data_IF_691015030572
#
_entry.id   IF_691015030572
#
_cell.length_a   1.000
_cell.length_b   1.000
_cell.length_c   1.000
_cell.angle_alpha   90.00
_cell.angle_beta   90.00
_cell.angle_gamma   90.00
#
_symmetry.space_group_name_H-M   'P 1'
#
loop_
_entity.id
_entity.type
_entity.pdbx_description
1 polymer ?
#
# COMPACT_ATOMS: atom_id res chain seq x y z
N UNK A 1 -9.43 -5.84 -4.99
CA UNK A 1 -9.86 -4.43 -5.67
C UNK A 1 -9.89 -5.33 -7.47
N UNK A 2 -10.34 -5.56 -8.39
CA UNK A 2 -9.97 -5.60 -9.57
C UNK A 2 -9.73 -3.95 -10.29
N UNK A 3 -9.14 -3.99 -11.56
CA UNK A 3 -9.08 -2.53 -12.07
C UNK A 3 -8.23 -2.84 -13.01
N UNK A 4 -7.90 -1.38 -14.09
CA UNK A 4 -6.98 -1.38 -14.73
C UNK A 4 -5.54 -1.64 -14.75
N UNK A 5 -4.40 -2.24 -15.25
CA UNK A 5 -3.21 -2.01 -15.43
C UNK A 5 -2.52 -0.87 -15.86
N UNK A 6 -2.53 0.42 -15.52
CA UNK A 6 -1.87 1.37 -16.37
C UNK A 6 -0.42 1.34 -15.36
N UNK A 7 0.69 1.49 -16.25
CA UNK A 7 2.01 2.09 -15.73
C UNK A 7 1.94 3.10 -14.63
N UNK A 8 2.37 3.05 -13.97
CA UNK A 8 3.25 4.04 -12.71
C UNK A 8 4.59 4.61 -12.96
N UNK A 9 4.10 5.36 -13.35
CA UNK A 9 5.93 6.62 -13.38
C UNK A 9 5.05 8.26 -13.22
N UNK A 10 5.90 8.93 -12.84
CA UNK A 10 6.00 10.43 -12.89
C UNK A 10 5.12 11.15 -13.41
N UNK A 11 5.49 10.85 -15.34
CA UNK A 11 4.47 11.73 -16.30
C UNK A 11 2.78 10.99 -16.18
N UNK A 12 2.44 9.32 -16.66
CA UNK A 12 1.05 9.00 -16.23
C UNK A 12 0.82 9.24 -14.92
N UNK A 13 1.07 9.22 -13.56
CA UNK A 13 0.79 9.74 -12.43
C UNK A 13 0.23 11.51 -12.42
N UNK A 14 0.92 11.93 -12.80
CA UNK A 14 0.23 13.62 -12.84
C UNK A 14 -0.77 13.11 -14.19
N UNK A 15 -0.55 12.76 -15.15
CA UNK A 15 -1.54 12.93 -16.37
C UNK A 15 -2.74 11.72 -16.24
N UNK A 16 -3.17 10.68 -15.68
CA UNK A 16 -4.30 10.07 -15.73
C UNK A 16 -4.97 10.22 -14.33
N UNK A 17 -6.13 10.83 -14.80
CA UNK A 17 -6.60 11.20 -13.08
C UNK A 17 -7.46 10.00 -12.79
N UNK A 18 -6.95 10.31 -11.56
CA UNK A 18 -7.70 8.62 -10.47
C UNK A 18 -6.96 7.46 -10.48
N UNK A 19 -5.35 7.54 -11.41
CA UNK A 19 -4.42 6.18 -11.58
C UNK A 19 -4.49 5.57 -10.65
N UNK A 20 -4.48 5.55 -9.19
CA UNK A 20 -4.56 4.33 -8.36
C UNK A 20 -5.83 4.21 -8.10
N UNK A 21 -6.88 4.84 -7.87
CA UNK A 21 -8.35 4.55 -7.68
C UNK A 21 -9.04 3.80 -8.98
N UNK A 22 -8.13 3.65 -10.27
CA UNK A 22 -8.43 3.33 -11.24
C UNK A 22 -7.93 1.25 -11.48
N UNK A 23 -6.53 1.51 -11.10
CA UNK A 23 -5.43 0.23 -11.30
C UNK A 23 -6.12 -0.70 -10.34
N UNK A 24 -5.63 -2.07 -10.97
CA UNK A 24 -6.04 -3.31 -9.71
C UNK A 24 -4.68 -3.17 -8.31
N UNK A 25 -5.81 -3.57 -7.45
CA UNK A 25 -4.93 -2.91 -5.91
C UNK A 25 -5.68 -4.02 -4.74
N UNK A 26 -4.41 -4.02 -4.01
CA UNK A 26 -5.09 -4.92 -2.70
C UNK A 26 -5.32 -3.88 -1.41
N UNK A 27 -6.00 -3.53 -0.64
CA UNK A 27 -6.41 -3.06 0.32
C UNK A 27 -6.34 -3.69 1.38
N UNK A 28 -5.15 -3.21 2.55
CA UNK A 28 -4.76 -3.81 3.63
C UNK A 28 -5.26 -2.69 4.89
N UNK A 29 -6.52 -3.24 5.69
CA UNK A 29 -6.56 -2.26 7.07
C UNK A 29 -5.98 -2.85 8.20
N UNK A 30 -5.07 -1.90 9.14
CA UNK A 30 -4.65 -2.37 10.25
C UNK A 30 -4.66 -1.57 11.26
N UNK A 31 -4.97 -2.12 12.20
CA UNK A 31 -5.18 -1.63 14.01
C UNK A 31 -3.65 -0.95 13.90
N UNK A 32 -3.19 0.43 14.41
CA UNK A 32 -1.66 0.31 15.04
C UNK A 32 -2.07 0.92 16.12
N UNK A 33 -0.31 1.20 16.67
CA UNK A 33 -0.26 2.06 18.04
C UNK A 33 -1.08 3.77 17.74
N UNK A 34 -1.23 3.98 16.51
CA UNK A 34 -1.49 5.82 16.56
C UNK A 34 -3.00 5.42 16.29
N UNK A 35 -3.23 4.33 16.30
CA UNK A 35 -5.11 4.45 15.42
C UNK A 35 -5.16 3.40 14.43
N UNK A 36 -6.31 3.39 13.46
CA UNK A 36 -6.13 2.65 12.44
C UNK A 36 -5.33 2.75 11.25
N UNK A 37 -5.02 2.14 10.40
CA UNK A 37 -4.46 2.98 9.10
C UNK A 37 -4.78 1.81 8.06
N UNK A 38 -4.43 2.52 6.53
CA UNK A 38 -4.38 1.70 5.14
C UNK A 38 -3.36 1.75 4.66
N UNK A 39 -2.59 0.40 4.25
CA UNK A 39 -1.62 0.20 3.16
C UNK A 39 -2.66 -0.55 1.69
N UNK A 40 -2.25 -0.02 0.61
CA UNK A 40 -2.68 -0.29 -0.63
C UNK A 40 -1.82 -0.46 -1.49
N UNK A 41 -1.66 -1.83 -1.89
CA UNK A 41 -0.09 -2.04 -2.45
C UNK A 41 -1.43 -1.86 -4.04
N UNK A 42 -0.71 -1.39 -4.92
CA UNK A 42 -1.17 -1.04 -6.11
C UNK A 42 -0.80 -1.27 -7.48
N UNK A 43 -0.95 -2.27 -8.23
CA UNK A 43 -0.73 -2.88 -9.46
C UNK A 43 -0.39 -1.94 -10.57
N UNK A 44 0.77 -2.19 -11.35
CA UNK A 44 0.85 -1.63 -12.65
C UNK A 44 1.48 -2.54 -14.07
N UNK A 45 1.42 -2.23 -14.71
CA UNK A 45 1.87 -2.77 -16.38
C UNK A 45 2.67 -3.70 -16.08
N UNK A 46 2.92 -4.98 -16.45
CA UNK A 46 3.70 -6.33 -15.84
C UNK A 46 4.14 -6.31 -14.49
N UNK A 47 3.95 -5.81 -13.88
CA UNK A 47 4.34 -5.79 -12.23
C UNK A 47 2.97 -6.17 -11.40
N UNK A 48 1.51 -6.48 -11.70
CA UNK A 48 1.06 -5.97 -11.38
C UNK A 48 0.35 -7.13 -9.98
N UNK A 49 1.16 -8.31 -9.86
CA UNK A 49 1.12 -9.07 -9.01
C UNK A 49 1.57 -8.72 -7.74
N UNK A 50 0.79 -9.34 -6.86
CA UNK A 50 0.65 -8.81 -5.34
C UNK A 50 0.37 -10.33 -4.63
N UNK A 51 1.49 -9.81 -3.09
CA UNK A 51 1.17 -11.00 -1.88
C UNK A 51 1.52 -10.15 -0.65
N UNK A 52 0.93 -11.23 0.28
CA UNK A 52 0.91 -10.89 1.61
C UNK A 52 1.62 -11.72 2.29
N UNK A 53 2.59 -11.67 3.79
CA UNK A 53 2.56 -12.72 4.61
C UNK A 53 1.85 -13.52 4.77
N UNK A 54 0.64 -13.06 5.05
CA UNK A 54 -0.35 -13.85 5.56
C UNK A 54 -1.15 -14.35 4.51
N UNK A 55 -1.72 -14.20 3.54
CA UNK A 55 -2.37 -14.61 2.64
C UNK A 55 -1.86 -15.85 1.18
N UNK A 56 -0.33 -14.67 1.17
CA UNK A 56 0.38 -15.43 0.18
C UNK A 56 0.08 -14.65 -0.98
N UNK A 57 -0.32 -15.86 -2.50
CA UNK A 57 -0.61 -15.06 -3.38
C UNK A 57 -1.89 -14.75 -3.92
N UNK A 58 -1.95 -12.87 -3.41
CA UNK A 58 -3.67 -12.49 -3.90
C UNK A 58 -4.23 -12.11 -4.83
N UNK A 59 -3.23 -11.90 -6.16
CA UNK A 59 -3.23 -12.19 -7.70
C UNK A 59 -1.87 -12.46 -8.40
N UNK A 60 -1.58 -13.53 -9.30
CA UNK A 60 -2.70 -14.21 -10.08
C UNK A 60 -3.59 -15.35 -9.17
N UNK A 61 -4.55 -15.85 -9.48
CA UNK A 61 -5.54 -15.28 -10.11
C UNK A 61 -5.80 -14.13 -10.08
N UNK A 62 -6.22 -13.58 -11.47
CA UNK A 62 -7.39 -12.76 -11.39
C UNK A 62 -8.95 -12.62 -12.10
N UNK A 63 -9.55 -12.86 -10.92
CA UNK A 63 -10.65 -12.99 -11.13
C UNK A 63 -11.59 -11.98 -11.84
N UNK A 64 -11.21 -10.97 -11.76
CA UNK A 64 -12.02 -9.48 -12.34
C UNK A 64 -13.11 -9.43 -11.18
N UNK A 65 -13.10 -9.83 -10.27
CA UNK A 65 -14.29 -9.27 -9.21
C UNK A 65 -13.33 -9.04 -7.73
N UNK A 66 -14.28 -7.98 -7.19
CA UNK A 66 -13.99 -8.13 -5.68
C UNK A 66 -14.01 -9.15 -5.06
N UNK A 67 -12.98 -9.20 -4.19
CA UNK A 67 -12.46 -9.89 -3.21
C UNK A 67 -12.21 -9.41 -1.53
N UNK A 68 -12.96 -9.90 -0.77
CA UNK A 68 -12.80 -9.32 0.62
C UNK A 68 -12.53 -10.85 1.29
N UNK A 69 -11.42 -10.22 2.37
CA UNK A 69 -11.38 -11.22 3.35
C UNK A 69 -11.15 -10.47 4.32
N UNK A 70 -12.29 -11.61 5.84
CA UNK A 70 -11.47 -11.07 7.17
C UNK A 70 -10.81 -11.94 7.90
N UNK A 71 -10.11 -12.06 8.84
CA UNK A 71 -9.03 -12.73 9.31
C UNK A 71 -9.25 -12.42 11.19
N UNK A 72 -10.42 -11.98 11.13
CA UNK A 72 -10.67 -12.15 12.95
C UNK A 72 -10.46 -13.35 13.61
N UNK A 73 -10.41 -14.20 13.18
CA UNK A 73 -9.91 -15.57 13.75
C UNK A 73 -8.73 -16.17 13.79
N UNK A 74 -8.12 -15.57 13.50
CA UNK A 74 -6.30 -14.98 13.23
C UNK A 74 -5.58 -14.19 13.89
N UNK A 75 -4.48 -14.69 14.42
CA UNK A 75 -3.78 -13.64 15.16
C UNK A 75 -2.73 -13.38 14.49
N UNK A 76 -2.98 -12.31 13.66
CA UNK A 76 -2.51 -11.55 12.68
C UNK A 76 -1.90 -10.50 13.22
N UNK A 77 -0.18 -10.34 13.56
CA UNK A 77 0.38 -9.61 14.11
C UNK A 77 1.53 -8.82 13.44
N UNK A 78 1.78 -7.86 13.19
CA UNK A 78 3.62 -7.58 12.23
C UNK A 78 3.92 -6.34 13.18
N UNK A 79 5.50 -6.83 13.20
CA UNK A 79 6.47 -5.78 14.28
C UNK A 79 6.53 -4.65 13.08
N UNK A 80 6.86 -3.61 13.54
CA UNK A 80 7.31 -2.34 12.86
C UNK A 80 9.02 -3.04 12.25
N UNK A 81 8.32 -2.90 10.73
CA UNK A 81 9.72 -3.10 10.09
C UNK A 81 9.61 -4.45 9.39
N UNK A 82 8.73 -5.15 10.08
CA UNK A 82 8.58 -6.45 9.55
C UNK A 82 8.00 -6.43 7.73
N UNK A 83 8.26 -7.43 6.93
CA UNK A 83 7.34 -7.98 5.82
C UNK A 83 6.17 -7.90 5.76
N UNK A 84 5.35 -7.06 5.00
CA UNK A 84 4.11 -7.02 5.80
C UNK A 84 3.59 -7.44 3.76
N UNK A 85 3.95 -6.81 2.66
CA UNK A 85 3.76 -7.59 1.61
C UNK A 85 4.69 -7.34 0.68
N UNK A 86 4.75 -7.79 -0.56
CA UNK A 86 5.48 -7.36 -1.76
C UNK A 86 4.81 -7.17 -2.99
N UNK A 87 5.36 -6.66 -3.94
CA UNK A 87 5.19 -7.34 -5.22
C UNK A 87 6.15 -7.96 -6.16
N UNK A 88 6.06 -8.72 -7.03
CA UNK A 88 6.86 -9.60 -7.68
C UNK A 88 7.87 -9.14 -8.48
N UNK A 89 7.28 -7.97 -9.07
CA UNK A 89 8.46 -6.72 -10.23
C UNK A 89 7.75 -5.40 -9.46
N UNK A 90 8.20 -4.29 -8.68
CA UNK A 90 7.82 -3.15 -8.07
C UNK A 90 6.53 -2.94 -8.99
N UNK A 91 6.03 -2.42 -7.91
CA UNK A 91 5.61 -1.00 -7.86
C UNK A 91 4.96 0.38 -6.93
N UNK A 92 3.59 0.63 -6.06
CA UNK A 92 3.70 2.13 -5.66
C UNK A 92 2.47 1.19 -4.32
N UNK A 93 2.79 1.81 -3.68
CA UNK A 93 2.02 1.92 -1.88
C UNK A 93 1.70 3.26 -1.64
N UNK A 94 0.20 3.37 -1.40
CA UNK A 94 -0.65 4.45 -0.75
C UNK A 94 -0.35 3.80 0.56
N UNK A 95 -0.53 4.96 1.57
CA UNK A 95 -0.31 4.43 2.67
C UNK A 95 -1.52 6.18 3.15
N UNK A 96 -2.72 5.03 3.75
CA UNK A 96 -3.56 6.48 4.27
C UNK A 96 -3.59 6.05 6.30
N UNK A 97 -3.60 7.21 6.77
CA UNK A 97 -3.70 7.80 7.78
C UNK A 97 -4.65 8.53 7.94
N UNK A 98 -6.01 8.20 9.73
CA UNK A 98 -6.52 9.15 10.40
C UNK A 98 -5.42 10.89 9.99
N UNK A 99 -6.93 11.69 9.85
CA UNK A 99 -6.04 13.09 9.56
C UNK A 99 -5.71 13.68 10.86
N UNK A 100 -4.01 14.23 11.65
CA UNK A 100 -3.60 14.78 12.21
C UNK A 100 -2.84 13.52 13.33
N UNK A 101 -2.86 11.85 12.90
CA UNK A 101 -2.24 10.82 13.43
C UNK A 101 -0.90 10.43 13.28
N UNK A 102 -0.64 11.63 12.50
CA UNK A 102 1.02 11.54 11.96
C UNK A 102 1.24 12.69 11.22
N UNK A 103 2.67 13.29 11.73
CA UNK A 103 3.54 14.42 10.96
C UNK A 103 4.26 13.74 9.95
N UNK A 104 5.25 14.39 8.97
CA UNK A 104 5.78 13.43 7.95
C UNK A 104 7.25 14.59 8.26
N UNK A 105 8.10 13.78 8.24
CA UNK A 105 9.47 14.68 8.43
C UNK A 105 9.58 15.92 6.90
N UNK A 106 9.59 17.07 7.46
CA UNK A 106 9.32 17.96 6.80
C UNK A 106 11.10 17.80 5.19
N UNK A 107 11.76 16.36 6.00
CA UNK A 107 12.74 16.92 4.39
C UNK A 107 12.27 15.24 3.49
N UNK A 108 11.00 14.76 4.38
CA UNK A 108 10.65 13.84 2.78
C UNK A 108 9.66 14.23 1.86
N UNK A 109 10.49 14.89 0.93
CA UNK A 109 9.72 15.70 -0.16
C UNK A 109 9.02 14.66 -1.64
N UNK A 110 8.18 15.42 -2.54
CA UNK A 110 7.85 14.28 -3.54
C UNK A 110 9.16 14.33 -4.59
N UNK A 111 9.15 12.98 -4.90
CA UNK A 111 10.31 12.56 -5.94
C UNK A 111 11.60 12.12 -5.25
N UNK A 112 12.00 12.19 -3.93
CA UNK A 112 13.31 11.53 -3.48
C UNK A 112 12.86 10.20 -3.34
N UNK A 113 14.28 9.50 -3.55
CA UNK A 113 13.99 8.25 -3.14
C UNK A 113 14.10 7.79 -1.47
N UNK A 114 12.89 7.08 -1.69
CA UNK A 114 12.75 6.15 -0.16
C UNK A 114 13.99 5.27 -0.10
N UNK A 115 14.80 5.06 1.59
CA UNK A 115 15.34 4.36 2.06
C UNK A 115 14.85 3.08 3.01
N UNK A 116 14.73 2.21 2.99
CA UNK A 116 14.65 0.88 4.07
C UNK A 116 14.60 1.45 5.58
N UNK A 117 14.06 1.31 6.88
CA UNK A 117 14.22 1.78 7.69
C UNK A 117 14.37 3.36 8.19
N UNK A 118 14.10 4.32 7.00
CA UNK A 118 13.94 5.19 7.19
C UNK A 118 13.01 5.64 7.63
N UNK A 119 12.62 6.67 8.51
CA UNK A 119 11.30 7.28 9.11
C UNK A 119 10.89 8.39 7.76
N UNK A 120 9.69 8.41 8.01
CA UNK A 120 9.02 9.20 7.23
C UNK A 120 7.79 10.54 7.98
N UNK A 121 7.35 9.85 8.58
CA UNK A 121 6.52 10.52 10.05
C UNK A 121 6.96 9.74 11.30
N UNK A 122 6.44 10.67 12.16
CA UNK A 122 6.55 11.11 13.16
C UNK A 122 4.94 10.70 14.09
N UNK A 123 5.09 10.37 15.51
CA UNK A 123 3.52 10.98 16.28
C UNK A 123 3.44 11.94 16.49
N UNK A 124 2.24 13.16 16.22
CA UNK A 124 2.29 14.09 17.08
C UNK A 124 3.03 14.33 18.28
N UNK A 125 3.60 15.42 18.83
CA UNK A 125 4.14 15.61 20.17
C UNK A 125 2.43 16.39 20.77
N UNK A 126 2.03 15.41 21.92
CA UNK A 126 1.00 16.06 22.28
C UNK A 126 1.12 18.02 22.99
#
# INVERSE_FOLDING_TARGET
MPGDLFSVNPVTARGVPGLFARNERVVCEFDGPLGPFVLVLVGATIVGSMATVWHGQVNPPRSGRLREWRYADRELRLRQGEEMGRFLLGSTVVALFPQGSVRFDPGWEPGRAVRLGEAMAFAPLL
#
